data_IF_491731404352
#
_entry.id   IF_491731404352
#
_cell.length_a   1.000
_cell.length_b   1.000
_cell.length_c   1.000
_cell.angle_alpha   90.00
_cell.angle_beta   90.00
_cell.angle_gamma   90.00
#
_symmetry.space_group_name_H-M   'P 1'
#
loop_
_entity.id
_entity.type
_entity.pdbx_description
1 polymer ?
#
# COMPACT_ATOMS: atom_id res chain seq x y z
N UNK A 1 8.23 -11.94 24.03
CA UNK A 1 9.11 -11.10 24.33
C UNK A 1 10.73 -11.63 24.48
N UNK A 2 11.30 -10.72 23.48
CA UNK A 2 12.74 -11.42 23.27
C UNK A 2 13.52 -11.84 24.42
N UNK A 3 14.36 -12.93 24.47
CA UNK A 3 15.30 -13.39 25.27
C UNK A 3 16.58 -12.77 25.75
N UNK A 4 16.91 -11.78 24.37
CA UNK A 4 18.12 -10.78 24.46
C UNK A 4 17.83 -9.67 24.71
N UNK A 5 16.50 -9.07 24.58
CA UNK A 5 16.06 -7.76 24.90
C UNK A 5 15.61 -7.63 26.54
N UNK A 6 15.02 -8.89 26.99
CA UNK A 6 14.99 -8.40 28.37
C UNK A 6 16.48 -8.84 29.05
N UNK A 7 17.51 -9.80 28.93
CA UNK A 7 18.90 -9.93 29.38
C UNK A 7 19.45 -8.45 29.05
N UNK A 8 19.15 -8.11 28.30
CA UNK A 8 19.75 -6.78 27.88
C UNK A 8 19.35 -5.77 29.14
N UNK A 9 18.00 -5.25 28.98
CA UNK A 9 17.06 -4.98 30.11
C UNK A 9 17.71 -5.20 31.61
N UNK A 10 18.04 -6.38 31.97
CA UNK A 10 17.97 -6.58 33.14
C UNK A 10 19.32 -6.23 33.60
N UNK A 11 20.58 -6.60 32.89
CA UNK A 11 22.21 -6.38 33.14
C UNK A 11 22.20 -4.73 32.97
N UNK A 12 21.82 -4.09 32.24
CA UNK A 12 21.43 -2.57 32.39
C UNK A 12 20.74 -1.88 34.08
N UNK A 13 20.05 -2.38 34.24
CA UNK A 13 19.31 -1.85 35.52
C UNK A 13 20.12 -2.69 36.74
N UNK A 14 20.78 -3.81 36.53
CA UNK A 14 22.07 -4.08 37.57
C UNK A 14 23.23 -3.14 37.52
N UNK A 15 23.97 -2.58 36.30
CA UNK A 15 25.23 -1.68 36.12
C UNK A 15 24.42 0.01 36.61
N UNK A 16 23.19 0.01 36.78
CA UNK A 16 22.44 1.57 37.53
C UNK A 16 22.74 1.35 38.72
N UNK A 17 22.16 0.24 39.27
CA UNK A 17 22.57 0.12 40.88
C UNK A 17 23.41 0.57 41.55
N UNK A 18 24.99 0.25 40.37
CA UNK A 18 26.36 0.44 40.79
C UNK A 18 26.65 1.76 41.12
N UNK A 19 25.95 2.66 39.96
CA UNK A 19 26.32 4.50 39.35
C UNK A 19 25.58 5.19 40.37
N UNK A 20 25.90 6.17 40.54
CA UNK A 20 25.33 7.13 41.87
C UNK A 20 24.24 8.14 40.73
N UNK A 21 23.96 7.94 39.58
CA UNK A 21 23.06 8.56 38.61
C UNK A 21 21.89 6.90 38.69
N UNK A 22 20.80 7.03 39.13
CA UNK A 22 19.90 5.96 39.13
C UNK A 22 18.81 5.79 37.56
N UNK A 23 18.63 4.96 36.85
CA UNK A 23 18.06 4.65 35.94
C UNK A 23 18.20 5.00 34.22
N UNK A 24 19.60 5.73 34.46
CA UNK A 24 20.28 6.54 33.03
C UNK A 24 20.09 5.35 31.71
N UNK A 25 21.32 4.41 32.44
CA UNK A 25 21.74 3.62 31.07
C UNK A 25 20.46 2.39 30.87
N UNK A 26 19.80 2.33 31.79
CA UNK A 26 18.75 1.40 31.51
C UNK A 26 17.25 1.96 30.48
N UNK A 27 17.32 3.33 30.55
CA UNK A 27 16.64 4.10 29.89
C UNK A 27 16.82 4.62 28.18
N UNK A 28 18.24 4.69 28.32
CA UNK A 28 18.92 5.02 27.21
C UNK A 28 18.69 3.29 26.04
N UNK A 29 18.84 2.37 26.65
CA UNK A 29 18.58 0.99 26.51
C UNK A 29 17.15 0.97 26.28
N UNK A 30 16.23 1.59 27.06
CA UNK A 30 14.75 1.09 26.48
C UNK A 30 14.70 1.53 25.28
N UNK A 31 15.30 3.14 25.09
CA UNK A 31 14.71 4.34 23.71
C UNK A 31 15.84 3.23 23.03
N UNK A 32 16.96 2.22 22.75
CA UNK A 32 18.15 1.49 22.12
C UNK A 32 16.86 0.21 21.27
N UNK A 33 15.97 -0.14 22.24
CA UNK A 33 15.33 -1.33 21.87
C UNK A 33 13.85 -1.16 21.21
N UNK A 34 13.66 -0.09 21.41
CA UNK A 34 12.24 0.41 20.78
C UNK A 34 12.39 1.61 19.84
N UNK A 35 13.06 1.87 19.65
CA UNK A 35 13.32 2.89 18.57
C UNK A 35 14.55 3.03 17.48
N UNK A 36 15.72 1.39 17.71
CA UNK A 36 16.39 1.13 16.97
C UNK A 36 17.61 2.24 16.52
N UNK A 37 17.95 3.25 17.57
CA UNK A 37 18.48 4.25 17.56
C UNK A 37 20.03 4.20 17.40
N UNK A 38 20.33 4.19 16.60
CA UNK A 38 21.99 4.09 16.47
C UNK A 38 22.67 5.08 17.33
N UNK A 39 22.33 6.18 17.11
CA UNK A 39 23.09 7.64 18.17
C UNK A 39 23.45 7.11 19.17
N UNK A 40 22.24 6.95 19.88
CA UNK A 40 22.07 6.68 21.35
C UNK A 40 22.85 5.27 21.79
N UNK A 41 23.05 4.66 21.00
CA UNK A 41 23.63 3.28 20.66
C UNK A 41 25.22 3.89 21.18
N UNK A 42 25.42 4.53 19.99
CA UNK A 42 27.07 5.29 20.02
C UNK A 42 27.67 5.58 21.00
N UNK A 43 26.65 7.15 21.84
CA UNK A 43 26.92 7.28 22.76
C UNK A 43 27.23 6.69 23.96
N UNK A 44 26.07 5.79 24.14
CA UNK A 44 26.58 4.93 25.27
C UNK A 44 27.55 3.83 25.46
N UNK A 45 28.14 3.77 24.63
CA UNK A 45 29.22 2.81 24.20
C UNK A 45 30.05 3.96 24.22
N UNK A 46 30.37 4.82 24.04
CA UNK A 46 31.53 5.92 24.70
C UNK A 46 31.31 6.18 26.00
N UNK A 47 30.10 6.37 26.87
CA UNK A 47 29.86 6.09 28.37
C UNK A 47 30.42 5.59 29.18
N UNK A 48 30.01 4.13 28.44
CA UNK A 48 30.26 2.87 29.28
C UNK A 48 32.13 2.84 29.18
N UNK A 49 32.58 3.17 28.09
CA UNK A 49 34.00 2.82 27.97
C UNK A 49 34.99 3.66 28.81
N UNK A 50 33.72 5.21 28.87
CA UNK A 50 34.67 6.47 29.66
C UNK A 50 34.74 5.47 31.41
N UNK A 51 33.39 4.98 31.74
CA UNK A 51 33.45 4.39 32.82
C UNK A 51 34.70 2.90 33.04
N UNK A 52 34.82 2.44 32.87
CA UNK A 52 35.35 1.47 32.83
C UNK A 52 36.64 1.59 32.82
N UNK A 53 37.00 2.41 31.89
CA UNK A 53 38.71 3.18 32.12
C UNK A 53 38.80 3.79 32.90
N UNK A 54 37.70 4.04 33.95
CA UNK A 54 37.96 5.10 35.43
C UNK A 54 38.67 4.15 36.46
N UNK A 55 39.72 4.57 37.39
CA UNK A 55 40.29 3.99 38.57
C UNK A 55 39.01 4.41 39.77
N UNK A 56 38.05 5.25 39.74
CA UNK A 56 37.21 5.31 40.48
C UNK A 56 36.25 3.73 41.11
N UNK A 57 35.64 3.00 39.95
CA UNK A 57 35.45 2.18 40.11
C UNK A 57 35.64 0.85 40.28
N UNK A 58 35.36 0.10 40.79
CA UNK A 58 35.47 -1.33 41.67
C UNK A 58 35.04 -2.46 40.59
N UNK A 59 35.70 -3.60 40.92
CA UNK A 59 35.65 -4.75 39.68
C UNK A 59 34.52 -5.07 39.29
N UNK A 60 33.49 -5.37 40.70
CA UNK A 60 32.23 -5.64 40.24
C UNK A 60 31.44 -4.58 39.26
N UNK A 61 31.70 -3.80 39.04
CA UNK A 61 31.48 -2.45 38.03
C UNK A 61 31.76 -2.70 36.78
N UNK A 62 32.93 -3.29 37.21
CA UNK A 62 33.54 -3.47 35.11
C UNK A 62 33.27 -4.87 34.77
N UNK A 63 32.79 -5.43 35.93
CA UNK A 63 32.04 -7.14 35.45
C UNK A 63 30.76 -6.85 34.71
N UNK A 64 29.65 -5.83 35.56
CA UNK A 64 28.76 -5.78 34.78
C UNK A 64 28.95 -4.49 33.31
N UNK A 65 29.66 -3.81 33.77
CA UNK A 65 30.08 -3.38 32.11
C UNK A 65 30.17 -4.55 31.47
N UNK A 66 30.93 -5.13 31.57
CA UNK A 66 31.61 -5.95 30.33
C UNK A 66 30.33 -7.33 30.06
N UNK A 67 29.07 -7.72 30.98
CA UNK A 67 28.30 -7.53 30.52
C UNK A 67 26.82 -7.08 30.17
N UNK A 68 26.96 -6.19 30.42
CA UNK A 68 26.01 -5.24 29.59
C UNK A 68 26.51 -4.74 28.10
N UNK A 69 27.96 -5.04 27.66
CA UNK A 69 28.27 -5.07 26.56
C UNK A 69 28.04 -5.87 25.94
N UNK A 70 28.51 -7.37 26.35
CA UNK A 70 28.22 -8.74 25.85
C UNK A 70 27.07 -9.06 25.14
N UNK A 71 25.93 -7.87 26.33
CA UNK A 71 24.32 -8.62 26.02
C UNK A 71 23.75 -7.62 24.68
N UNK A 72 24.45 -6.30 25.20
CA UNK A 72 24.17 -5.60 23.64
C UNK A 72 24.28 -5.94 22.68
N UNK A 73 26.17 -7.01 22.30
CA UNK A 73 26.12 -7.27 20.57
C UNK A 73 25.24 -8.45 21.17
N UNK A 74 25.18 -9.64 21.61
CA UNK A 74 23.92 -10.54 21.44
C UNK A 74 22.76 -9.97 21.00
N UNK A 75 21.95 -9.13 21.86
CA UNK A 75 20.92 -8.25 21.08
C UNK A 75 21.11 -7.70 19.37
N UNK A 76 22.36 -7.00 18.87
CA UNK A 76 21.90 -7.17 17.79
C UNK A 76 22.39 -7.76 16.70
N UNK A 77 23.18 -9.01 17.26
CA UNK A 77 23.74 -10.05 16.49
C UNK A 77 22.40 -10.89 16.32
N UNK A 78 21.24 -11.05 16.99
CA UNK A 78 20.40 -11.55 16.78
C UNK A 78 19.47 -10.95 15.77
N UNK A 79 19.25 -9.16 16.29
CA UNK A 79 18.42 -8.27 15.11
C UNK A 79 19.18 -8.82 13.95
N UNK A 80 20.68 -8.93 13.71
CA UNK A 80 20.72 -9.25 12.35
C UNK A 80 20.82 -10.94 11.86
N UNK A 81 20.52 -11.42 12.34
CA UNK A 81 20.06 -12.71 12.15
C UNK A 81 18.81 -12.75 11.81
N UNK A 82 18.15 -12.36 12.54
CA UNK A 82 16.40 -12.17 12.09
C UNK A 82 16.60 -11.22 10.68
N UNK A 83 17.60 -10.31 10.48
CA UNK A 83 17.26 -9.71 9.02
C UNK A 83 17.70 -10.76 8.21
N UNK A 84 18.65 -11.45 8.44
CA UNK A 84 19.67 -12.45 7.66
C UNK A 84 17.93 -13.00 7.55
N UNK A 85 17.49 -13.98 8.15
CA UNK A 85 16.13 -15.14 8.25
C UNK A 85 15.37 -14.49 7.02
N UNK A 86 14.95 -12.86 7.76
CA UNK A 86 13.76 -12.36 6.76
C UNK A 86 14.00 -12.24 5.34
N UNK A 87 15.56 -11.99 5.22
CA UNK A 87 15.91 -11.92 3.59
C UNK A 87 15.67 -13.03 3.26
N UNK A 88 15.81 -14.41 3.85
CA UNK A 88 15.80 -15.69 3.10
C UNK A 88 14.04 -16.12 3.04
N UNK A 89 13.40 -15.42 3.75
CA UNK A 89 11.99 -15.79 3.84
C UNK A 89 10.52 -15.11 3.12
N UNK A 90 11.46 -14.91 2.04
CA UNK A 90 10.39 -14.18 0.77
C UNK A 90 10.43 -15.78 -0.36
N UNK A 91 9.58 -16.56 0.23
CA UNK A 91 9.11 -17.90 -0.58
C UNK A 91 7.94 -17.38 -1.26
N UNK A 92 8.68 -16.64 -2.77
CA UNK A 92 7.55 -16.62 -3.97
C UNK A 92 7.28 -18.45 -3.80
N UNK A 93 5.20 -17.64 -3.05
CA UNK A 93 4.41 -18.93 -3.54
C UNK A 93 3.99 -19.22 -4.81
N UNK A 94 4.29 -19.87 -5.59
CA UNK A 94 4.19 -19.99 -7.24
C UNK A 94 2.39 -19.91 -7.40
N UNK A 95 2.18 -20.82 -6.80
CA UNK A 95 0.29 -20.73 -6.41
C UNK A 95 -0.22 -19.62 -6.16
N UNK A 96 0.01 -18.44 -5.17
CA UNK A 96 -0.28 -17.40 -4.40
C UNK A 96 -0.34 -16.39 -5.92
N UNK A 97 0.89 -16.59 -6.05
CA UNK A 97 1.37 -15.63 -7.62
C UNK A 97 -0.06 -16.20 -8.79
N UNK A 98 0.12 -17.23 -8.91
CA UNK A 98 -0.96 -17.72 -10.31
C UNK A 98 -2.60 -17.17 -9.99
N UNK A 99 -2.72 -17.48 -8.26
CA UNK A 99 -3.97 -16.99 -8.11
C UNK A 99 -4.37 -15.74 -8.05
N UNK A 100 -3.23 -14.28 -7.84
CA UNK A 100 -3.24 -13.08 -8.31
C UNK A 100 -3.32 -12.28 -9.49
N UNK A 101 -2.62 -13.67 -10.15
CA UNK A 101 -2.82 -13.18 -12.02
C UNK A 101 -3.78 -13.60 -12.30
N UNK A 102 -4.97 -14.99 -12.00
CA UNK A 102 -6.06 -14.90 -12.60
C UNK A 102 -7.20 -13.85 -11.50
N UNK A 103 -6.87 -13.63 -10.25
CA UNK A 103 -7.78 -12.36 -10.06
C UNK A 103 -7.69 -11.26 -10.83
N UNK A 104 -6.35 -10.97 -10.68
CA UNK A 104 -6.08 -9.92 -12.30
C UNK A 104 -7.06 -9.97 -13.87
N UNK A 105 -6.83 -11.19 -13.98
CA UNK A 105 -7.16 -11.88 -15.38
C UNK A 105 -8.94 -11.63 -15.69
N UNK A 106 -9.87 -11.82 -14.60
CA UNK A 106 -10.47 -12.01 -14.28
C UNK A 106 -11.51 -11.21 -14.23
N UNK A 107 -10.39 -9.99 -14.00
CA UNK A 107 -10.87 -8.29 -13.93
C UNK A 107 -11.76 -8.02 -15.53
N UNK A 108 -12.75 -7.60 -15.83
CA UNK A 108 -13.09 -7.10 -17.00
C UNK A 108 -12.28 -6.15 -17.93
N UNK A 109 -11.81 -5.96 -19.04
CA UNK A 109 -11.23 -5.05 -19.27
C UNK A 109 -9.65 -5.14 -19.42
N UNK A 110 -9.09 -4.12 -19.17
CA UNK A 110 -8.13 -3.52 -18.42
C UNK A 110 -6.83 -4.58 -19.12
N UNK A 111 -7.08 -4.57 -20.64
CA UNK A 111 -5.84 -5.46 -21.20
C UNK A 111 -4.52 -4.35 -21.24
N UNK A 112 -4.50 -3.28 -21.53
CA UNK A 112 -2.55 -2.71 -21.09
C UNK A 112 -2.51 -3.06 -19.69
N UNK A 113 -3.33 -2.94 -18.91
CA UNK A 113 -2.87 -3.29 -17.75
C UNK A 113 -2.27 -4.53 -16.88
N UNK A 114 -3.15 -5.56 -17.88
CA UNK A 114 -2.33 -7.17 -17.76
C UNK A 114 -1.28 -7.06 -18.68
N UNK A 115 -0.85 -6.32 -19.64
CA UNK A 115 -0.14 -6.45 -20.33
C UNK A 115 1.29 -6.03 -19.51
N UNK A 116 0.77 -5.30 -18.79
CA UNK A 116 2.60 -4.23 -18.41
C UNK A 116 2.69 -5.04 -16.66
N UNK A 117 1.54 -5.51 -16.05
CA UNK A 117 1.84 -6.21 -15.42
C UNK A 117 2.81 -7.74 -15.31
N UNK A 118 2.49 -8.56 -16.95
CA UNK A 118 3.09 -9.84 -17.45
C UNK A 118 4.37 -9.26 -17.71
N UNK A 119 4.66 -8.35 -18.27
CA UNK A 119 6.02 -7.90 -18.65
C UNK A 119 6.79 -7.23 -17.25
N UNK A 120 6.20 -6.49 -16.05
CA UNK A 120 6.66 -6.37 -15.18
C UNK A 120 7.41 -7.97 -14.64
N UNK A 121 6.59 -8.94 -14.15
CA UNK A 121 7.10 -10.12 -13.74
C UNK A 121 7.63 -10.53 -14.52
N UNK A 122 7.54 -10.95 -15.83
CA UNK A 122 9.01 -11.09 -16.73
C UNK A 122 10.19 -10.81 -16.85
N UNK A 123 10.12 -9.29 -16.21
CA UNK A 123 11.12 -8.53 -16.27
C UNK A 123 12.29 -9.17 -14.87
N UNK A 124 11.24 -9.04 -13.91
CA UNK A 124 11.53 -9.88 -12.30
C UNK A 124 12.45 -10.88 -12.39
N UNK A 125 11.32 -11.75 -13.16
CA UNK A 125 12.30 -13.31 -13.85
C UNK A 125 13.73 -12.92 -14.40
N UNK A 126 13.62 -12.30 -14.93
CA UNK A 126 15.41 -12.31 -15.45
C UNK A 126 15.82 -11.23 -14.44
N UNK A 127 15.89 -10.36 -13.71
CA UNK A 127 16.38 -9.69 -12.79
C UNK A 127 17.25 -10.58 -11.54
N UNK A 128 16.31 -11.61 -11.23
CA UNK A 128 16.65 -12.74 -10.42
C UNK A 128 17.55 -13.68 -11.23
N UNK A 129 17.49 -14.03 -12.09
CA UNK A 129 18.40 -14.87 -13.09
C UNK A 129 19.55 -14.27 -13.28
N UNK A 130 20.05 -12.86 -13.39
CA UNK A 130 21.27 -12.25 -12.91
C UNK A 130 21.63 -12.05 -11.85
N UNK A 131 21.09 -12.03 -10.77
CA UNK A 131 21.30 -11.82 -9.71
C UNK A 131 22.14 -13.51 -9.10
N UNK A 132 21.32 -14.53 -9.46
CA UNK A 132 21.55 -15.93 -9.25
C UNK A 132 23.02 -15.97 -10.10
N UNK A 133 23.65 -15.28 -10.94
CA UNK A 133 24.83 -14.90 -11.83
C UNK A 133 25.72 -14.55 -11.34
N UNK A 134 25.43 -13.03 -10.16
CA UNK A 134 26.71 -12.59 -9.68
C UNK A 134 26.63 -11.47 -10.78
N UNK A 135 25.71 -11.09 -11.91
CA UNK A 135 25.41 -10.19 -12.65
C UNK A 135 25.02 -8.83 -12.31
N UNK A 136 25.28 -7.74 -12.36
CA UNK A 136 24.62 -6.44 -12.25
C UNK A 136 23.37 -6.05 -12.32
N UNK A 137 22.32 -6.16 -11.26
CA UNK A 137 20.99 -5.94 -10.89
C UNK A 137 20.90 -4.57 -11.49
N UNK A 138 19.57 -3.90 -12.39
CA UNK A 138 19.30 -2.49 -12.75
C UNK A 138 18.35 -2.61 -11.71
N UNK A 139 18.23 -1.82 -10.59
CA UNK A 139 17.47 -1.22 -9.60
C UNK A 139 16.25 -0.66 -10.49
N UNK A 140 14.98 -0.45 -11.25
CA UNK A 140 14.39 0.85 -12.00
C UNK A 140 13.46 0.87 -10.59
N UNK A 141 12.71 2.60 -11.15
CA UNK A 141 11.71 2.64 -10.15
C UNK A 141 10.23 1.79 -10.77
N UNK A 142 9.27 1.97 -9.83
CA UNK A 142 8.14 1.10 -9.70
C UNK A 142 6.50 2.11 -9.83
N UNK A 143 6.96 3.02 -9.61
CA UNK A 143 6.09 4.39 -9.70
C UNK A 143 4.89 4.43 -10.72
N UNK A 144 3.61 4.28 -9.94
CA UNK A 144 2.61 4.18 -11.35
C UNK A 144 2.01 5.15 -11.76
N UNK A 145 1.69 5.76 -12.53
CA UNK A 145 0.26 7.14 -12.38
C UNK A 145 -0.89 5.92 -13.18
N UNK A 146 -1.92 6.10 -12.50
CA UNK A 146 -3.48 5.63 -13.45
C UNK A 146 -4.45 6.55 -13.40
N UNK A 147 -4.70 6.80 -14.75
CA UNK A 147 -5.68 7.82 -15.41
C UNK A 147 -6.75 7.49 -15.36
N UNK A 148 -8.22 8.05 -15.51
CA UNK A 148 -9.31 7.47 -15.79
C UNK A 148 -10.24 7.70 -15.17
N UNK A 149 -11.75 7.27 -15.95
CA UNK A 149 -13.22 8.13 -15.37
C UNK A 149 -13.06 7.13 -13.66
N UNK A 150 -13.91 7.50 -12.73
CA UNK A 150 -14.19 6.84 -11.90
C UNK A 150 -15.18 5.29 -11.86
N UNK A 151 -14.51 4.27 -11.17
CA UNK A 151 -15.43 3.32 -11.29
C UNK A 151 -14.56 2.38 -12.40
N UNK A 152 -13.93 2.19 -13.31
CA UNK A 152 -12.72 1.99 -13.82
C UNK A 152 -11.57 0.70 -13.53
N UNK A 153 -11.60 0.35 -12.08
CA UNK A 153 -10.84 -0.01 -11.48
C UNK A 153 -9.80 0.05 -11.02
N UNK A 154 -9.12 1.14 -10.91
CA UNK A 154 -7.83 2.00 -10.54
C UNK A 154 -7.78 1.17 -8.81
N UNK A 155 -8.66 1.86 -7.75
CA UNK A 155 -7.97 1.21 -6.79
C UNK A 155 -8.06 -0.32 -6.44
N UNK A 156 -8.97 -1.46 -7.20
CA UNK A 156 -8.69 -2.74 -7.39
C UNK A 156 -7.64 -3.14 -8.06
N UNK A 157 -7.07 -2.83 -8.64
CA UNK A 157 -5.78 -2.99 -9.35
C UNK A 157 -4.84 -2.92 -9.03
N UNK A 158 -4.60 -1.71 -8.17
CA UNK A 158 -3.64 -1.05 -7.58
C UNK A 158 -3.47 -2.18 -5.95
N UNK A 159 -4.54 -2.64 -5.39
CA UNK A 159 -4.28 -3.54 -4.73
C UNK A 159 -3.80 -4.86 -5.13
N UNK A 160 -3.74 -5.42 -6.44
CA UNK A 160 -3.84 -6.87 -6.66
C UNK A 160 -2.39 -6.56 -7.20
N UNK A 161 -1.97 -5.91 -7.90
CA UNK A 161 -0.73 -5.25 -7.96
C UNK A 161 0.38 -5.23 -6.58
N UNK A 162 -0.20 -4.31 -5.46
CA UNK A 162 0.66 -4.81 -4.76
C UNK A 162 0.93 -5.77 -3.99
N UNK A 163 -0.08 -7.13 -3.98
CA UNK A 163 0.30 -8.26 -3.82
C UNK A 163 0.84 -8.76 -4.43
N UNK A 164 0.78 -9.07 -5.77
CA UNK A 164 1.91 -9.49 -7.25
C UNK A 164 3.26 -8.75 -6.89
N UNK A 165 3.21 -7.62 -6.38
CA UNK A 165 4.96 -7.01 -6.30
C UNK A 165 5.79 -7.77 -5.34
N UNK A 166 4.41 -7.65 -3.67
CA UNK A 166 5.41 -8.61 -2.80
C UNK A 166 5.75 -9.92 -2.92
N UNK A 167 5.03 -10.81 -3.61
CA UNK A 167 5.39 -12.48 -4.43
C UNK A 167 6.27 -12.29 -5.63
N UNK A 168 6.95 -11.46 -6.20
CA UNK A 168 7.88 -11.66 -6.97
C UNK A 168 8.69 -10.51 -6.23
N UNK A 169 8.44 -10.37 -5.11
CA UNK A 169 10.04 -9.66 -4.40
C UNK A 169 10.42 -8.55 -4.52
N UNK A 170 9.68 -7.65 -5.08
CA UNK A 170 10.06 -6.03 -5.39
C UNK A 170 9.28 -5.47 -4.25
N UNK A 171 8.72 -5.91 -2.71
CA UNK A 171 8.07 -5.44 -1.81
C UNK A 171 7.97 -6.42 -0.80
N UNK A 172 8.84 -6.12 0.52
CA UNK A 172 8.90 -7.04 1.68
C UNK A 172 7.21 -7.32 2.67
N UNK A 173 6.13 -6.39 2.37
CA UNK A 173 5.25 -6.72 3.29
C UNK A 173 3.90 -7.08 2.24
N UNK A 174 3.81 -5.94 0.87
CA UNK A 174 2.48 -6.10 0.03
C UNK A 174 1.55 -4.99 1.06
N UNK A 175 1.28 -4.52 1.90
CA UNK A 175 -0.15 -4.20 2.80
C UNK A 175 0.28 -2.87 1.68
N UNK A 176 -1.71 -2.10 1.47
CA UNK A 176 -2.03 -1.61 0.48
C UNK A 176 -2.63 -0.30 2.03
N UNK A 177 -2.10 1.02 1.53
CA UNK A 177 -2.42 2.20 2.23
C UNK A 177 -2.32 3.41 1.11
N UNK A 178 -4.13 3.68 1.28
CA UNK A 178 -4.68 4.59 0.73
C UNK A 178 -4.91 5.89 1.41
N UNK A 179 -4.44 7.04 0.63
CA UNK A 179 -4.62 8.37 0.63
C UNK A 179 -5.06 9.72 -0.07
N UNK A 180 -6.04 10.49 0.36
CA UNK A 180 -6.26 11.50 -0.18
C UNK A 180 -5.30 12.88 0.01
N UNK A 181 -6.06 14.29 -0.67
CA UNK A 181 -5.35 15.02 0.09
C UNK A 181 -5.57 15.47 1.58
N UNK A 182 -6.54 14.86 2.04
CA UNK A 182 -6.71 15.76 3.57
C UNK A 182 -6.14 14.59 4.54
N UNK A 183 -5.37 13.68 4.15
CA UNK A 183 -4.50 12.70 4.53
C UNK A 183 -2.90 12.86 4.71
N UNK A 184 -2.61 13.86 3.74
CA UNK A 184 -1.09 14.11 3.34
C UNK A 184 -0.86 15.59 4.08
N UNK A 185 -2.06 16.53 3.49
CA UNK A 185 -1.72 18.14 3.99
C UNK A 185 -2.67 18.48 5.51
N UNK A 186 -1.83 18.80 6.13
CA UNK A 186 -2.49 19.44 7.74
C UNK A 186 -2.74 20.84 7.61
N UNK A 187 -3.60 21.58 8.85
CA UNK A 187 -4.17 22.39 8.87
C UNK A 187 -3.30 23.89 8.99
N UNK A 188 -1.94 23.44 9.60
CA UNK A 188 -1.16 24.68 9.63
C UNK A 188 0.20 24.77 8.98
N UNK A 189 1.05 25.32 8.88
CA UNK A 189 2.32 25.51 8.43
C UNK A 189 3.24 24.96 9.12
N UNK A 190 3.87 24.02 8.38
CA UNK A 190 5.32 22.97 8.90
C UNK A 190 4.61 21.77 9.35
N UNK A 191 3.44 21.36 9.75
CA UNK A 191 2.71 20.05 10.01
C UNK A 191 2.92 19.23 8.65
N UNK A 192 2.67 19.74 7.46
CA UNK A 192 2.16 18.72 6.14
C UNK A 192 3.73 17.99 6.11
N UNK A 193 5.05 18.62 6.07
CA UNK A 193 5.96 17.45 5.54
C UNK A 193 6.51 16.23 6.82
N UNK A 194 5.78 16.20 7.83
CA UNK A 194 5.65 15.67 8.90
C UNK A 194 4.56 14.75 8.75
N UNK A 195 3.25 15.12 8.61
CA UNK A 195 2.38 14.08 7.93
C UNK A 195 2.72 13.42 7.11
N UNK A 196 3.24 13.59 5.73
CA UNK A 196 3.50 13.01 4.72
C UNK A 196 4.72 12.09 5.14
N UNK A 197 5.62 12.37 5.95
CA UNK A 197 6.82 11.57 6.61
C UNK A 197 6.09 10.27 6.90
N UNK A 198 5.23 10.46 8.39
CA UNK A 198 4.49 9.47 8.98
C UNK A 198 3.84 8.18 8.14
N UNK A 199 2.89 9.20 6.86
CA UNK A 199 2.03 8.51 5.73
C UNK A 199 3.28 7.24 4.97
N UNK A 200 4.25 8.38 4.63
CA UNK A 200 5.09 6.81 3.90
C UNK A 200 5.88 5.94 4.87
N UNK A 201 6.10 6.53 6.25
CA UNK A 201 6.87 5.60 6.89
C UNK A 201 5.53 4.08 6.87
N UNK A 202 4.69 4.49 6.97
CA UNK A 202 3.38 3.42 7.27
C UNK A 202 3.47 2.79 5.73
N UNK A 203 3.87 3.18 4.84
CA UNK A 203 3.39 2.33 3.33
C UNK A 203 4.57 1.48 3.30
N UNK A 204 6.10 1.92 3.97
CA UNK A 204 7.09 1.12 3.58
C UNK A 204 6.98 -0.61 3.68
N UNK A 205 7.47 -0.97 2.67
CA UNK A 205 7.42 -2.75 2.71
C UNK A 205 5.87 -3.01 1.53
N UNK A 206 4.91 -1.81 1.21
CA UNK A 206 3.90 -1.81 0.64
C UNK A 206 3.77 -0.72 -0.73
N UNK A 207 2.72 -0.58 -0.87
CA UNK A 207 2.04 0.74 -1.51
C UNK A 207 1.21 1.72 -1.38
N UNK A 208 1.76 2.98 -1.55
CA UNK A 208 0.91 4.14 -0.95
C UNK A 208 0.38 4.53 -2.55
N UNK A 209 -0.93 4.22 -1.86
CA UNK A 209 -1.99 4.86 -3.31
C UNK A 209 -2.73 6.22 -2.54
N UNK A 210 -2.59 6.99 -3.98
CA UNK A 210 -2.66 8.54 -3.37
C UNK A 210 -4.28 9.01 -4.34
N UNK A 211 -5.22 8.89 -4.07
CA UNK A 211 -6.77 8.77 -4.81
C UNK A 211 -6.71 10.84 -5.00
N UNK A 212 -7.34 11.03 -6.18
CA UNK A 212 -7.16 12.50 -7.20
C UNK A 212 -5.85 13.34 -6.50
N UNK A 213 -5.06 12.86 -6.70
CA UNK A 213 -3.51 13.52 -6.54
C UNK A 213 -3.38 14.90 -7.24
N UNK A 214 -4.14 15.08 -8.42
CA UNK A 214 -3.47 16.11 -8.81
C UNK A 214 -4.49 17.54 -7.81
N UNK A 215 -5.61 17.25 -6.82
CA UNK A 215 -6.06 17.67 -6.26
C UNK A 215 -5.02 18.08 -4.85
N UNK A 216 -3.94 18.01 -4.75
CA UNK A 216 -2.80 18.15 -3.82
C UNK A 216 -2.26 19.46 -4.40
N UNK A 217 -2.72 20.10 -5.69
CA UNK A 217 -1.93 21.43 -6.16
C UNK A 217 -3.38 22.20 -6.60
N UNK A 218 -4.25 22.08 -6.73
CA UNK A 218 -5.66 22.41 -7.01
C UNK A 218 -5.87 23.99 -6.37
N UNK A 219 -5.29 23.84 -5.05
CA UNK A 219 -5.82 25.34 -4.17
C UNK A 219 -4.54 26.38 -4.31
N UNK A 220 -4.49 27.55 -5.62
CA UNK A 220 -4.03 28.25 -6.31
C UNK A 220 -3.74 29.26 -4.98
N UNK A 221 -4.64 29.37 -3.55
CA UNK A 221 -4.82 30.91 -3.02
C UNK A 221 -3.76 30.49 -2.14
N UNK A 222 -2.75 30.01 -1.79
CA UNK A 222 -2.23 28.95 -0.50
C UNK A 222 -1.55 28.23 -0.64
N UNK A 223 -0.61 28.46 -1.56
CA UNK A 223 0.27 27.40 -2.50
C UNK A 223 1.77 26.72 -2.04
N UNK A 224 1.68 27.37 -0.21
CA UNK A 224 3.20 26.31 0.23
C UNK A 224 2.73 25.36 1.13
N UNK A 225 1.53 24.71 1.22
CA UNK A 225 1.32 23.36 1.87
C UNK A 225 1.46 22.13 0.88
N UNK A 226 0.97 22.33 -0.48
CA UNK A 226 0.60 21.26 -1.98
C UNK A 226 1.96 21.11 -2.00
N UNK A 227 2.69 21.92 -2.08
CA UNK A 227 4.62 22.16 -2.88
C UNK A 227 5.24 21.56 -1.59
N UNK A 228 5.16 21.93 -0.48
CA UNK A 228 5.53 21.10 0.47
C UNK A 228 5.39 19.68 0.70
N UNK A 229 4.48 19.02 0.83
CA UNK A 229 3.94 17.71 0.21
C UNK A 229 4.63 17.37 -0.79
N UNK A 230 4.54 17.38 -1.98
CA UNK A 230 4.64 17.43 -3.02
C UNK A 230 7.09 17.24 -2.84
N UNK A 231 7.32 18.31 -2.44
CA UNK A 231 8.56 18.12 -1.99
C UNK A 231 8.74 16.87 -1.49
N UNK A 232 8.81 16.81 -0.44
CA UNK A 232 8.62 15.36 0.67
C UNK A 232 8.45 14.07 -0.06
N UNK A 233 7.23 14.34 -0.94
CA UNK A 233 6.84 13.19 -1.77
C UNK A 233 8.20 12.67 -2.78
N UNK A 234 8.42 13.39 -3.57
CA UNK A 234 9.30 13.24 -4.92
C UNK A 234 10.43 12.75 -3.76
N UNK A 235 10.98 13.50 -2.88
CA UNK A 235 12.25 12.65 -2.10
C UNK A 235 12.53 11.36 -1.76
N UNK A 236 11.07 11.11 -1.21
CA UNK A 236 10.55 9.61 -0.55
C UNK A 236 10.96 8.65 -1.80
N UNK A 237 10.27 9.52 -3.00
CA UNK A 237 10.17 8.46 -4.22
C UNK A 237 11.71 7.96 -4.86
N UNK A 238 12.41 9.03 -4.08
CA UNK A 238 14.23 8.12 -4.58
C UNK A 238 14.72 7.22 -3.22
N UNK A 239 14.48 7.97 -2.11
CA UNK A 239 15.32 7.66 -0.69
C UNK A 239 14.72 6.05 -0.53
N UNK A 240 13.12 5.77 -1.24
CA UNK A 240 12.50 4.00 -0.73
C UNK A 240 12.10 3.49 -2.07
N UNK A 241 13.04 3.99 -2.92
CA UNK A 241 12.40 3.12 -4.61
C UNK A 241 12.54 1.52 -4.59
N UNK A 242 13.10 1.07 -3.13
CA UNK A 242 13.57 -0.56 -3.66
C UNK A 242 12.76 -1.23 -2.27
N UNK A 243 11.69 -0.13 -1.93
CA UNK A 243 10.85 -1.27 -1.03
C UNK A 243 9.69 -0.06 -0.55
N UNK A 244 8.99 0.65 -1.39
CA UNK A 244 7.98 1.57 -1.27
C UNK A 244 7.51 1.89 -3.25
N UNK A 245 6.01 1.59 -3.30
CA UNK A 245 5.93 1.55 -4.62
C UNK A 245 4.57 2.60 -4.23
N UNK A 246 4.70 3.70 -4.96
CA UNK A 246 3.68 5.01 -4.72
C UNK A 246 2.60 4.77 -6.53
N UNK A 247 1.27 4.70 -6.16
CA UNK A 247 0.63 4.80 -7.24
C UNK A 247 -0.24 6.19 -7.12
N UNK A 248 -0.45 7.05 -8.19
CA UNK A 248 -0.92 8.33 -8.07
C UNK A 248 -2.00 7.85 -9.13
N UNK A 249 -3.39 8.41 -8.58
CA UNK A 249 -4.77 7.94 -9.41
C UNK A 249 -5.32 9.37 -9.68
N UNK A 250 -6.04 9.43 -10.77
CA UNK A 250 -6.67 10.83 -11.12
C UNK A 250 -7.80 10.54 -12.33
N UNK A 251 -8.41 11.94 -12.56
CA UNK A 251 -8.87 12.06 -14.00
C UNK A 251 -8.03 12.24 -15.10
N UNK A 252 -7.93 11.49 -16.52
CA UNK A 252 -6.80 12.16 -16.89
C UNK A 252 -6.79 13.41 -17.19
N UNK A 253 -7.37 14.05 -18.05
CA UNK A 253 -7.30 16.12 -17.71
C UNK A 253 -5.88 16.18 -16.60
N UNK A 254 -6.88 16.45 -15.25
CA UNK A 254 -6.47 17.23 -14.15
C UNK A 254 -5.08 16.41 -13.72
N UNK A 255 -5.04 15.23 -14.05
CA UNK A 255 -3.58 14.16 -13.90
C UNK A 255 -2.33 14.70 -14.97
N UNK A 256 -2.34 14.97 -16.36
CA UNK A 256 -1.79 15.78 -17.43
C UNK A 256 -1.39 16.90 -16.83
N UNK A 257 -2.17 17.99 -16.23
CA UNK A 257 -1.68 18.66 -15.81
C UNK A 257 -1.07 19.06 -14.94
N UNK A 258 -1.39 17.93 -13.77
CA UNK A 258 -0.60 17.98 -12.45
C UNK A 258 1.10 17.23 -12.97
N UNK A 259 1.22 16.43 -13.61
CA UNK A 259 2.39 16.39 -14.17
C UNK A 259 3.00 16.89 -14.79
N UNK A 260 2.42 17.78 -15.64
CA UNK A 260 3.14 19.00 -16.63
C UNK A 260 3.67 20.22 -15.14
N UNK A 261 2.88 20.76 -14.40
CA UNK A 261 2.95 21.31 -13.45
C UNK A 261 4.49 21.38 -12.21
N UNK A 262 4.33 19.72 -12.41
CA UNK A 262 5.57 19.10 -12.00
C UNK A 262 6.68 18.45 -12.04
N UNK A 263 7.49 18.83 -12.92
CA UNK A 263 8.17 17.63 -13.51
C UNK A 263 9.39 16.91 -12.90
N UNK A 264 9.56 17.57 -12.29
CA UNK A 264 10.59 16.47 -10.69
C UNK A 264 9.63 15.66 -10.31
N UNK A 265 8.17 15.62 -10.05
CA UNK A 265 7.75 13.99 -9.97
C UNK A 265 7.20 13.34 -11.00
N UNK A 266 7.07 13.52 -11.98
CA UNK A 266 6.48 13.46 -13.41
C UNK A 266 7.75 12.46 -14.01
N UNK A 267 9.19 12.97 -13.65
CA UNK A 267 10.56 11.97 -14.06
C UNK A 267 10.83 10.69 -12.84
N UNK A 268 9.93 10.81 -11.64
CA UNK A 268 9.97 9.45 -11.20
C UNK A 268 8.97 8.28 -11.53
N UNK A 269 8.09 9.35 -12.02
CA UNK A 269 6.75 8.04 -12.54
C UNK A 269 7.21 7.31 -14.13
N UNK A 270 7.38 6.12 -14.01
CA UNK A 270 7.86 5.61 -15.47
C UNK A 270 6.82 4.76 -16.26
N UNK A 271 5.80 4.60 -15.81
CA UNK A 271 4.81 3.96 -16.15
C UNK A 271 3.12 4.49 -15.95
N UNK A 272 2.52 4.75 -16.99
CA UNK A 272 1.26 5.63 -16.81
C UNK A 272 0.58 4.57 -17.57
N UNK A 273 -0.62 4.47 -16.85
CA UNK A 273 -1.64 3.53 -17.54
C UNK A 273 -3.05 4.35 -17.19
N UNK A 274 -3.45 4.12 -18.36
CA UNK A 274 -5.01 5.15 -18.66
C UNK A 274 -5.73 3.69 -18.52
N UNK A 275 -6.53 4.42 -17.81
CA UNK A 275 -7.85 3.35 -17.37
C UNK A 275 -9.49 3.42 -18.20
N UNK A 276 -9.56 2.84 -19.07
CA UNK A 276 -10.50 3.52 -20.43
C UNK A 276 -12.00 3.08 -19.76
N UNK A 277 -12.93 3.50 -20.25
CA UNK A 277 -14.00 3.68 -19.67
C UNK A 277 -14.84 1.81 -20.51
N UNK A 278 -15.51 1.48 -19.84
CA UNK A 278 -16.32 0.17 -20.49
C UNK A 278 -17.32 0.13 -21.56
N UNK A 279 -17.08 -0.87 -22.24
CA UNK A 279 -17.76 -0.53 -23.34
C UNK A 279 -19.21 -1.47 -22.41
N UNK A 280 -20.31 -1.51 -23.12
CA UNK A 280 -22.01 -1.64 -22.93
C UNK A 280 -21.67 -3.93 -22.45
N UNK A 281 -20.92 -4.03 -23.38
CA UNK A 281 -20.76 -5.72 -23.01
C UNK A 281 -19.95 -5.65 -21.65
N UNK A 282 -18.82 -4.73 -22.01
CA UNK A 282 -18.18 -5.14 -20.59
C UNK A 282 -18.74 -4.56 -19.01
N UNK A 283 -19.71 -3.62 -18.86
CA UNK A 283 -20.34 -3.19 -18.30
C UNK A 283 -21.94 -4.16 -17.62
N UNK A 284 -22.10 -4.97 -18.85
CA UNK A 284 -23.30 -6.06 -18.55
C UNK A 284 -22.11 -7.08 -17.76
N UNK A 285 -21.39 -8.12 -18.38
CA UNK A 285 -19.91 -9.05 -17.58
C UNK A 285 -19.99 -8.20 -16.05
N UNK A 286 -19.89 -7.05 -15.94
CA UNK A 286 -19.35 -6.82 -14.57
C UNK A 286 -20.93 -6.84 -13.34
N UNK A 287 -21.93 -6.76 -14.31
CA UNK A 287 -23.41 -6.64 -13.62
C UNK A 287 -23.32 -8.02 -13.36
N UNK A 288 -23.36 -9.11 -14.55
CA UNK A 288 -23.31 -10.53 -14.10
C UNK A 288 -22.21 -10.80 -13.21
N UNK A 289 -21.45 -10.80 -13.46
CA UNK A 289 -20.46 -10.89 -12.28
C UNK A 289 -20.60 -10.44 -10.64
N UNK A 290 -20.77 -9.49 -10.26
CA UNK A 290 -21.43 -8.98 -9.25
C UNK A 290 -23.00 -10.03 -8.66
N UNK A 291 -23.48 -9.98 -9.42
CA UNK A 291 -24.55 -11.18 -9.36
C UNK A 291 -24.56 -12.48 -8.58
N UNK A 292 -23.54 -12.76 -9.50
CA UNK A 292 -23.06 -14.50 -9.55
C UNK A 292 -22.52 -14.34 -8.31
N UNK A 293 -21.43 -13.42 -7.93
CA UNK A 293 -20.55 -13.70 -6.66
C UNK A 293 -21.19 -13.65 -5.55
N UNK A 294 -22.57 -12.80 -5.09
CA UNK A 294 -23.74 -12.75 -4.10
C UNK A 294 -24.82 -13.86 -4.37
N UNK A 295 -24.53 -14.57 -5.18
CA UNK A 295 -25.99 -15.94 -5.02
C UNK A 295 -26.88 -15.66 -6.10
N UNK A 296 -27.42 -14.10 -7.11
CA UNK A 296 -28.38 -13.81 -8.04
C UNK A 296 -27.76 -14.23 -8.91
N UNK A 297 -29.19 -13.87 -9.59
CA UNK A 297 -29.35 -14.58 -11.39
C UNK A 297 -30.28 -13.70 -11.89
N UNK A 298 -29.63 -13.25 -13.18
CA UNK A 298 -30.77 -11.95 -13.66
C UNK A 298 -31.46 -12.77 -14.97
N UNK A 299 -33.08 -12.15 -14.87
CA UNK A 299 -33.73 -13.08 -16.22
C UNK A 299 -33.46 -12.67 -17.31
N UNK A 300 -33.62 -13.30 -18.08
CA UNK A 300 -33.03 -13.27 -19.68
C UNK A 300 -33.73 -11.70 -20.05
N UNK A 301 -35.24 -11.08 -20.15
CA UNK A 301 -35.43 -9.95 -20.39
C UNK A 301 -34.95 -8.68 -19.27
N UNK A 302 -34.61 -8.82 -18.11
CA UNK A 302 -33.97 -8.13 -17.61
C UNK A 302 -33.11 -7.75 -17.93
N UNK A 303 -31.70 -8.50 -18.21
CA UNK A 303 -30.62 -8.69 -18.98
C UNK A 303 -30.93 -7.67 -20.13
N UNK A 304 -31.90 -7.33 -21.10
CA UNK A 304 -32.07 -6.83 -22.17
C UNK A 304 -32.59 -5.20 -21.88
N UNK A 305 -33.61 -5.61 -20.66
CA UNK A 305 -33.56 -3.84 -20.52
C UNK A 305 -32.54 -3.54 -20.03
N UNK A 306 -31.43 -3.93 -18.97
CA UNK A 306 -30.16 -3.28 -18.82
C UNK A 306 -29.28 -2.69 -19.68
N UNK A 307 -29.14 -3.77 -20.66
CA UNK A 307 -28.17 -3.45 -21.70
C UNK A 307 -28.87 -2.51 -22.13
N UNK A 308 -29.97 -2.33 -22.81
CA UNK A 308 -30.89 -0.65 -23.64
C UNK A 308 -30.40 0.23 -22.60
N UNK A 309 -30.47 0.10 -21.24
CA UNK A 309 -30.00 1.31 -20.31
C UNK A 309 -28.61 1.77 -20.30
N UNK A 310 -27.51 0.92 -20.47
CA UNK A 310 -26.05 0.82 -20.63
C UNK A 310 -25.95 1.66 -22.06
N UNK A 311 -26.33 1.24 -22.77
CA UNK A 311 -26.65 2.27 -24.11
C UNK A 311 -26.50 3.51 -24.41
N UNK A 312 -28.17 3.49 -23.51
CA UNK A 312 -28.49 5.05 -23.41
C UNK A 312 -27.53 5.75 -22.77
N UNK A 313 -26.75 5.23 -21.30
CA UNK A 313 -26.04 6.24 -20.62
C UNK A 313 -25.02 6.68 -21.04
N UNK A 314 -24.65 5.44 -22.14
CA UNK A 314 -23.14 6.01 -23.17
C UNK A 314 -23.21 6.60 -23.79
N UNK A 315 -24.45 6.79 -25.00
CA UNK A 315 -24.49 8.16 -25.74
C UNK A 315 -24.78 8.90 -25.27
N UNK A 316 -25.54 9.20 -24.07
CA UNK A 316 -25.72 10.11 -23.39
C UNK A 316 -24.69 10.83 -22.45
N UNK A 317 -23.57 10.48 -22.95
CA UNK A 317 -22.41 10.42 -21.71
C UNK A 317 -22.19 11.87 -22.07
N UNK A 318 -22.13 12.29 -20.05
CA UNK A 318 -22.16 13.06 -19.24
C UNK A 318 -20.62 13.58 -19.32
N UNK A 319 -19.78 14.23 -18.87
CA UNK A 319 -18.52 14.16 -18.72
C UNK A 319 -17.88 13.68 -17.69
N UNK A 320 -18.32 13.06 -16.65
CA UNK A 320 -18.37 12.42 -15.36
C UNK A 320 -19.09 10.50 -15.50
N UNK A 321 -19.14 10.17 -16.60
CA UNK A 321 -19.30 8.95 -16.44
C UNK A 321 -19.10 7.88 -15.16
N UNK A 322 -19.39 7.56 -14.68
CA UNK A 322 -19.09 6.67 -13.47
C UNK A 322 -18.71 5.16 -13.83
N UNK A 323 -18.86 4.47 -14.77
CA UNK A 323 -18.57 2.88 -15.15
C UNK A 323 -19.03 2.20 -13.98
N UNK A 324 -18.29 1.26 -13.34
CA UNK A 324 -18.49 0.04 -12.27
C UNK A 324 -18.97 0.57 -11.23
N UNK A 325 -19.02 2.21 -11.06
CA UNK A 325 -20.07 3.09 -9.84
C UNK A 325 -21.19 2.75 -10.60
N UNK A 326 -21.55 3.31 -11.11
CA UNK A 326 -23.19 3.45 -12.17
C UNK A 326 -23.65 1.62 -11.90
N UNK A 327 -22.62 0.65 -12.80
CA UNK A 327 -23.18 -0.77 -12.07
C UNK A 327 -23.30 -1.19 -11.22
N UNK A 328 -22.78 -0.39 -10.05
CA UNK A 328 -22.70 -1.27 -8.66
C UNK A 328 -24.72 -0.64 -8.12
N UNK A 329 -24.62 0.80 -8.59
CA UNK A 329 -25.81 1.86 -7.88
C UNK A 329 -26.92 1.17 -8.57
N UNK A 330 -26.66 0.24 -9.86
CA UNK A 330 -28.38 -0.67 -10.78
C UNK A 330 -28.08 -1.53 -10.03
N UNK A 331 -27.08 -2.23 -9.47
CA UNK A 331 -26.73 -3.78 -8.87
C UNK A 331 -27.68 -3.35 -7.71
N UNK A 332 -27.52 -2.32 -7.02
CA UNK A 332 -28.11 -1.80 -5.38
C UNK A 332 -29.21 -1.60 -5.48
N UNK A 333 -29.63 -0.78 -6.48
CA UNK A 333 -31.64 -1.02 -6.62
C UNK A 333 -32.24 -1.93 -7.10
N UNK A 334 -31.52 -3.02 -7.91
CA UNK A 334 -32.20 -4.34 -8.38
C UNK A 334 -32.67 -5.36 -6.94
N UNK A 335 -31.57 -5.15 -6.13
CA UNK A 335 -31.28 -5.90 -5.07
C UNK A 335 -32.55 -5.39 -4.15
N UNK A 336 -32.35 -3.94 -4.13
CA UNK A 336 -34.05 -3.61 -2.84
C UNK A 336 -35.04 -3.73 -3.72
N UNK A 337 -35.56 -3.42 -4.91
CA UNK A 337 -36.45 -4.10 -5.73
C UNK A 337 -36.82 -5.21 -5.28
N UNK A 338 -36.01 -6.17 -5.60
CA UNK A 338 -36.39 -7.68 -5.39
C UNK A 338 -36.77 -8.18 -3.93
N UNK A 339 -36.43 -7.25 -3.12
CA UNK A 339 -36.16 -7.45 -1.77
C UNK A 339 -38.24 -6.34 -1.75
N UNK A 340 -38.43 -5.91 -1.86
CA UNK A 340 -39.44 -5.16 -2.07
C UNK A 340 -40.80 -5.85 -2.92
N UNK A 341 -40.14 -6.71 -3.73
CA UNK A 341 -41.37 -7.46 -4.56
C UNK A 341 -41.67 -8.98 -3.73
N UNK A 342 -39.88 -9.64 -3.22
CA UNK A 342 -40.49 -11.07 -2.52
C UNK A 342 -41.16 -11.02 -1.38
N UNK A 343 -40.81 -10.23 -0.53
CA UNK A 343 -41.74 -9.66 0.90
C UNK A 343 -43.26 -10.09 0.87
N UNK A 344 -43.80 -9.29 -0.74
CA UNK A 344 -45.03 -9.74 -0.69
C UNK A 344 -45.43 -10.92 -1.41
N UNK A 345 -44.63 -12.30 -1.34
CA UNK A 345 -45.15 -13.39 -1.87
C UNK A 345 -45.37 -13.90 -0.30
N UNK A 346 -46.46 -14.99 -0.68
CA UNK A 346 -46.95 -15.52 0.74
C UNK A 346 -45.99 -16.77 0.75
N UNK A 347 -45.62 -17.69 -0.31
CA UNK A 347 -44.70 -18.91 -0.19
C UNK A 347 -43.19 -18.61 -0.68
N UNK A 348 -42.11 -18.35 -0.39
CA UNK A 348 -41.39 -17.51 -0.78
C UNK A 348 -40.47 -19.35 -1.25
N UNK A 349 -39.97 -19.59 -2.11
CA UNK A 349 -39.07 -20.25 -2.78
C UNK A 349 -37.26 -19.81 -2.38
N UNK A 350 -36.70 -21.00 -2.93
CA UNK A 350 -35.36 -20.87 -3.37
C UNK A 350 -35.15 -20.10 -4.26
N UNK A 351 -35.78 -20.18 -5.31
CA UNK A 351 -35.63 -19.56 -6.97
C UNK A 351 -36.16 -18.37 -6.59
N UNK A 352 -37.32 -17.52 -6.00
CA UNK A 352 -38.04 -16.32 -5.99
C UNK A 352 -36.22 -15.58 -5.30
N UNK A 353 -35.81 -16.22 -4.02
CA UNK A 353 -34.51 -15.03 -3.32
C UNK A 353 -33.04 -15.08 -4.04
N UNK A 354 -33.26 -16.24 -5.27
CA UNK A 354 -31.81 -16.28 -6.62
C UNK A 354 -32.41 -15.37 -7.44
N UNK A 355 -33.63 -15.42 -8.33
CA UNK A 355 -33.48 -14.46 -9.61
C UNK A 355 -34.40 -13.04 -8.93
N UNK A 356 -33.42 -12.03 -10.08
CA UNK A 356 -33.98 -10.91 -10.31
C UNK A 356 -34.90 -10.85 -11.75
N UNK A 357 -35.63 -10.27 -11.53
CA UNK A 357 -36.70 -10.40 -12.99
C UNK A 357 -36.69 -8.82 -13.40
N UNK A 358 -37.90 -8.63 -14.54
CA UNK A 358 -38.07 -7.22 -14.97
C UNK A 358 -38.77 -6.26 -14.48
N UNK A 359 -39.21 -7.01 -13.61
CA UNK A 359 -40.28 -6.11 -12.94
C UNK A 359 -39.29 -5.16 -11.66
N UNK A 360 -37.92 -6.06 -10.92
CA UNK A 360 -37.54 -5.39 -10.21
C UNK A 360 -36.89 -4.34 -10.58
N UNK A 361 -36.20 -3.58 -12.33
CA UNK A 361 -35.40 -2.70 -12.53
C UNK A 361 -36.40 -1.30 -12.74
N UNK A 362 -36.71 -0.40 -12.12
CA UNK A 362 -37.55 0.81 -12.21
C UNK A 362 -36.90 2.06 -12.49
N UNK A 363 -35.97 2.10 -12.74
CA UNK A 363 -35.03 3.31 -13.23
C UNK A 363 -34.79 3.76 -14.98
#
# INVERSE_FOLDING_TARGET
>A
MNKYKENLVNTSSQLDSFLEDKDKIKNEIIQITEYNNFEITRDLLKKISIINNSPKYKEEVKKYINLTKESLLLYFGYLKILDIFKKEKVEEDPKRLEELLNELNNLVGLKDVKSKVNDLITYQKVQKLREKHKLHITKSTLHLAFTGNPGTGKTTVARIVGRIYKQIGLLSKGHFIEVSRTDLIAGYQGQTALKVKKVIESAKGGVLFIDEAYSITENDNNDSYGKECLTELTKALEDYREDLVVIVAGYTEPMNKFFESNPGLKSRFNTFIEFQDYNVEELEEILVAMCKNNDYLLDEKLKIKVKNFFVEQLTNKNQNFANGRMVRNVYDDLIMCQARRIINIENITREDLLLITEEDFTI
#
